data_IF_802102005966
#
_entry.id   IF_802102005966
#
_cell.length_a   1.000
_cell.length_b   1.000
_cell.length_c   1.000
_cell.angle_alpha   90.00
_cell.angle_beta   90.00
_cell.angle_gamma   90.00
#
_symmetry.space_group_name_H-M   'P 1'
#
loop_
_entity.id
_entity.type
_entity.pdbx_description
1 polymer ?
#
# COMPACT_ATOMS: atom_id res chain seq x y z
N UNK A 1 1.93 -1.76 42.27
CA UNK A 1 1.60 -2.94 41.10
C UNK A 1 1.28 -2.12 40.01
N UNK A 2 2.40 -2.28 39.09
CA UNK A 2 2.11 -1.55 37.88
C UNK A 2 1.63 -2.62 36.77
N UNK A 3 0.90 -2.37 36.06
CA UNK A 3 0.28 -3.30 35.42
C UNK A 3 0.98 -3.37 34.12
N UNK A 4 0.98 -5.14 34.20
CA UNK A 4 1.93 -5.69 32.80
C UNK A 4 1.40 -5.92 31.63
N UNK A 5 0.95 -4.87 30.86
CA UNK A 5 0.58 -4.96 29.79
C UNK A 5 1.07 -6.19 29.05
N UNK A 6 2.18 -6.30 28.82
CA UNK A 6 2.86 -6.95 28.09
C UNK A 6 2.93 -8.32 28.70
N UNK A 7 2.69 -8.76 29.69
CA UNK A 7 2.05 -9.86 29.65
C UNK A 7 0.74 -10.38 29.38
N UNK A 8 -0.17 -9.43 29.32
CA UNK A 8 -1.31 -9.60 28.93
C UNK A 8 -1.43 -9.51 27.37
N UNK A 9 -0.87 -8.27 26.75
CA UNK A 9 -0.85 -8.61 25.08
C UNK A 9 -0.18 -10.06 24.53
N UNK A 10 1.05 -10.52 25.31
CA UNK A 10 1.64 -11.78 24.95
C UNK A 10 0.47 -12.90 25.04
N UNK A 11 -0.38 -13.15 26.39
CA UNK A 11 -1.51 -13.87 26.55
C UNK A 11 -2.61 -13.61 25.18
N UNK A 12 -3.06 -12.71 25.05
CA UNK A 12 -4.34 -12.44 23.81
C UNK A 12 -3.09 -12.54 22.27
N UNK A 13 -2.10 -12.56 21.83
CA UNK A 13 -1.22 -12.93 21.00
C UNK A 13 -1.06 -14.90 20.65
N UNK A 14 -0.54 -15.13 22.23
CA UNK A 14 -0.72 -16.26 22.24
C UNK A 14 -1.85 -17.06 21.60
N UNK A 15 -1.58 -18.20 20.71
CA UNK A 15 -2.98 -18.42 19.56
C UNK A 15 -3.76 -18.07 18.40
N UNK A 16 -3.10 -16.88 18.32
CA UNK A 16 -3.30 -16.11 17.28
C UNK A 16 -1.99 -16.11 16.20
N UNK A 17 -2.41 -16.24 15.03
CA UNK A 17 -1.26 -15.93 13.95
C UNK A 17 -1.37 -14.50 13.89
N UNK A 18 -0.19 -13.91 14.15
CA UNK A 18 0.07 -12.15 14.49
C UNK A 18 0.43 -11.85 13.46
N UNK A 19 0.38 -12.65 12.10
CA UNK A 19 0.71 -12.08 10.91
C UNK A 19 -0.31 -12.52 9.83
N UNK A 20 -1.31 -12.88 10.85
CA UNK A 20 -3.00 -13.02 10.02
C UNK A 20 -3.67 -11.68 9.43
N UNK A 21 -3.24 -11.76 7.71
CA UNK A 21 -4.14 -10.20 7.30
C UNK A 21 -5.50 -9.96 8.01
N UNK A 22 -6.09 -10.62 8.36
CA UNK A 22 -7.81 -10.19 8.89
C UNK A 22 -7.78 -9.80 10.32
N UNK A 23 -6.46 -9.51 10.93
CA UNK A 23 -6.16 -8.92 12.00
C UNK A 23 -6.54 -7.41 12.22
N UNK A 24 -6.04 -7.08 10.42
CA UNK A 24 -5.38 -5.51 10.42
C UNK A 24 -7.06 -5.28 9.35
N UNK A 25 -8.39 -4.30 9.10
CA UNK A 25 -9.01 -3.95 8.93
C UNK A 25 -8.47 -2.89 7.61
N UNK A 26 -7.88 -2.18 7.46
CA UNK A 26 -6.70 -1.25 6.86
C UNK A 26 -6.41 -2.39 5.54
N UNK A 27 -5.43 -3.71 5.87
CA UNK A 27 -5.06 -4.82 5.31
C UNK A 27 -6.20 -5.83 4.65
N UNK A 28 -7.00 -5.66 5.28
CA UNK A 28 -8.44 -6.53 4.68
C UNK A 28 -8.76 -5.76 3.47
N UNK A 29 -8.92 -4.23 3.90
CA UNK A 29 -9.53 -3.09 2.85
C UNK A 29 -8.63 -3.22 1.87
N UNK A 30 -7.60 -3.21 1.90
CA UNK A 30 -6.39 -2.88 0.53
C UNK A 30 -6.63 -4.36 -0.21
N UNK A 31 -6.74 -5.57 -0.04
CA UNK A 31 -6.86 -6.38 -0.20
C UNK A 31 -8.08 -6.79 -1.23
N UNK A 32 -8.93 -6.19 -1.07
CA UNK A 32 -10.24 -5.73 -1.27
C UNK A 32 -10.19 -4.70 -2.49
N UNK A 33 -9.56 -4.18 -2.72
CA UNK A 33 -9.23 -2.71 -3.38
C UNK A 33 -8.56 -3.75 -4.81
N UNK A 34 -7.29 -4.24 -4.07
CA UNK A 34 -6.75 -4.99 -5.19
C UNK A 34 -7.45 -5.68 -5.91
N UNK A 35 -8.06 -6.84 -5.43
CA UNK A 35 -8.80 -7.43 -5.82
C UNK A 35 -9.67 -7.13 -7.24
N UNK A 36 -10.26 -5.90 -6.85
CA UNK A 36 -11.50 -5.38 -7.21
C UNK A 36 -10.50 -4.54 -8.77
N UNK A 37 -9.43 -4.06 -8.25
CA UNK A 37 -8.80 -3.04 -9.18
C UNK A 37 -8.30 -4.58 -10.41
N UNK A 38 -7.56 -5.68 -9.65
CA UNK A 38 -7.83 -6.75 -10.63
C UNK A 38 -8.24 -7.34 -12.25
N UNK A 39 -9.87 -7.46 -11.44
CA UNK A 39 -10.78 -7.59 -12.16
C UNK A 39 -11.33 -6.58 -13.23
N UNK A 40 -10.35 -5.34 -13.01
CA UNK A 40 -11.29 -4.12 -13.82
C UNK A 40 -9.29 -4.01 -14.72
N UNK A 41 -8.60 -5.17 -14.60
CA UNK A 41 -7.13 -4.83 -15.58
C UNK A 41 -6.77 -3.40 -15.03
N UNK A 42 -6.76 -2.70 -13.69
CA UNK A 42 -6.20 -1.62 -13.59
C UNK A 42 -4.69 -2.28 -12.54
N UNK A 43 -3.73 -0.56 -12.72
CA UNK A 43 -2.64 -1.27 -11.36
C UNK A 43 -2.92 -0.06 -10.53
N UNK A 44 -2.18 -0.71 -9.38
CA UNK A 44 -2.21 0.00 -8.35
C UNK A 44 -1.20 0.25 -7.35
N UNK A 45 -0.60 1.35 -6.63
CA UNK A 45 -0.06 1.81 -6.01
C UNK A 45 -0.58 2.27 -4.70
N UNK A 46 0.54 1.81 -3.81
CA UNK A 46 0.14 1.82 -2.40
C UNK A 46 1.39 2.82 -1.96
N UNK A 47 1.16 4.21 -1.18
CA UNK A 47 1.87 4.38 -0.68
C UNK A 47 2.16 4.46 1.31
N UNK A 48 3.00 4.17 1.78
CA UNK A 48 2.85 4.23 3.50
C UNK A 48 4.19 5.12 3.95
N UNK A 49 3.74 5.43 5.24
CA UNK A 49 5.45 6.38 5.41
C UNK A 49 6.09 5.53 6.63
N UNK A 50 5.89 3.99 7.04
CA UNK A 50 5.97 2.71 8.03
C UNK A 50 6.66 2.13 7.09
N UNK A 51 7.77 1.89 7.27
CA UNK A 51 8.98 0.59 6.76
C UNK A 51 8.27 -1.13 7.28
N UNK A 52 7.91 -0.87 7.98
CA UNK A 52 7.04 -2.21 9.37
C UNK A 52 6.15 -2.55 7.85
N UNK A 53 4.91 -1.49 8.06
CA UNK A 53 4.14 -1.67 7.34
C UNK A 53 4.44 -2.04 5.71
N UNK A 54 5.34 -1.34 4.70
CA UNK A 54 5.83 -2.19 3.68
C UNK A 54 6.17 -3.41 3.53
N UNK A 55 6.91 -3.89 4.85
CA UNK A 55 7.48 -5.16 4.71
C UNK A 55 6.66 -6.17 5.08
N UNK A 56 5.55 -5.90 6.05
CA UNK A 56 4.31 -6.63 6.00
C UNK A 56 3.53 -6.59 4.93
N UNK A 57 3.16 -6.13 4.17
CA UNK A 57 2.13 -5.94 2.95
C UNK A 57 3.33 -6.64 1.81
N UNK A 58 4.84 -6.77 1.84
CA UNK A 58 5.40 -7.21 0.88
C UNK A 58 5.18 -8.76 1.64
N UNK A 59 5.25 -9.27 2.86
CA UNK A 59 5.32 -10.66 3.23
C UNK A 59 3.64 -11.21 2.77
N UNK A 60 2.83 -10.52 3.17
CA UNK A 60 1.40 -10.54 2.69
C UNK A 60 0.79 -11.09 1.47
N UNK A 61 1.37 -10.57 0.96
CA UNK A 61 1.18 -10.82 -0.78
C UNK A 61 2.54 -11.89 -1.19
N UNK A 62 3.65 -12.27 -0.39
CA UNK A 62 4.20 -12.94 -1.04
C UNK A 62 3.95 -14.46 -0.54
N UNK A 63 3.05 -14.34 0.65
CA UNK A 63 2.46 -15.73 1.49
C UNK A 63 0.94 -16.49 0.58
N UNK A 64 0.69 -17.50 1.01
CA UNK A 64 -0.80 -17.79 0.98
C UNK A 64 -1.76 -17.36 1.44
N UNK A 65 -1.47 -16.28 2.52
CA UNK A 65 -2.11 -16.15 3.28
C UNK A 65 -3.30 -14.59 2.81
N UNK A 66 -2.87 -14.10 1.79
CA UNK A 66 -3.92 -13.00 1.28
C UNK A 66 -5.34 -14.37 0.27
N UNK A 67 -4.53 -15.40 -0.52
CA UNK A 67 -5.29 -16.33 -1.39
C UNK A 67 -6.67 -17.09 -0.76
N UNK A 68 -5.96 -17.19 0.76
CA UNK A 68 -7.15 -17.69 1.59
C UNK A 68 -7.82 -16.71 2.48
N UNK A 69 -7.76 -15.57 2.16
CA UNK A 69 -8.58 -14.53 2.66
C UNK A 69 -9.85 -13.97 1.48
N UNK A 70 -9.63 -14.41 0.45
CA UNK A 70 -11.08 -14.24 -0.77
C UNK A 70 -11.49 -15.98 -0.99
N UNK A 71 -11.91 -16.41 -0.21
CA UNK A 71 -12.54 -17.60 -0.10
C UNK A 71 -13.02 -18.20 -1.28
N UNK A 72 -13.26 -17.22 -2.49
CA UNK A 72 -14.37 -17.88 -3.73
C UNK A 72 -13.92 -17.85 -4.84
N UNK A 73 -12.51 -17.79 -5.46
CA UNK A 73 -12.03 -17.97 -6.86
C UNK A 73 -10.84 -19.45 -6.77
N UNK A 74 -11.12 -19.85 -7.80
CA UNK A 74 -10.47 -21.20 -8.38
C UNK A 74 -8.93 -20.24 -8.74
N UNK A 75 -8.04 -19.49 -8.41
CA UNK A 75 -7.20 -18.71 -8.93
C UNK A 75 -6.06 -18.70 -8.24
N UNK A 76 -5.07 -18.41 -8.92
CA UNK A 76 -4.15 -18.88 -8.15
C UNK A 76 -3.12 -17.12 -7.85
N UNK A 77 -4.22 -16.50 -6.70
CA UNK A 77 -3.64 -15.45 -6.58
C UNK A 77 -2.99 -15.34 -5.18
N UNK A 78 -2.47 -16.88 -4.62
CA UNK A 78 -1.74 -16.99 -3.51
C UNK A 78 0.27 -16.63 -4.25
N UNK A 79 1.04 -16.09 -3.09
CA UNK A 79 2.01 -15.99 -3.56
C UNK A 79 2.82 -15.29 -4.67
N UNK A 80 2.73 -13.86 -4.63
CA UNK A 80 3.07 -12.87 -5.87
C UNK A 80 4.56 -12.84 -5.14
N UNK A 81 5.24 -12.86 -6.64
CA UNK A 81 6.69 -12.79 -6.57
C UNK A 81 6.97 -11.05 -6.47
N UNK A 82 8.22 -10.86 -5.69
CA UNK A 82 8.80 -9.65 -6.02
C UNK A 82 9.45 -9.46 -7.47
N UNK A 83 9.46 -8.07 -8.36
CA UNK A 83 9.56 -7.74 -9.33
C UNK A 83 8.56 -8.48 -10.84
N UNK A 84 7.93 -9.19 -10.31
CA UNK A 84 7.31 -9.57 -11.42
C UNK A 84 5.58 -9.26 -11.15
N UNK A 85 4.55 -9.29 -9.94
CA UNK A 85 3.39 -9.06 -9.53
C UNK A 85 3.59 -7.89 -9.23
N UNK A 86 4.36 -7.93 -8.14
CA UNK A 86 4.15 -6.09 -7.47
C UNK A 86 5.82 -6.02 -7.06
N UNK A 87 5.98 -4.83 -7.20
CA UNK A 87 6.75 -4.03 -7.13
C UNK A 87 7.42 -3.69 -5.45
N UNK A 88 8.42 -3.14 -5.07
CA UNK A 88 8.15 -2.50 -3.89
C UNK A 88 9.94 -1.47 -3.91
N UNK A 89 9.43 -0.34 -3.80
CA UNK A 89 10.93 0.56 -3.34
C UNK A 89 11.12 1.18 -2.01
N UNK A 90 11.63 1.31 -1.29
CA UNK A 90 12.50 1.59 0.21
C UNK A 90 13.07 2.85 0.09
N UNK A 91 13.58 3.81 1.22
CA UNK A 91 14.36 4.46 1.52
C UNK A 91 15.52 4.59 1.11
N UNK A 92 15.95 3.65 1.10
CA UNK A 92 17.60 3.31 0.86
C UNK A 92 17.83 2.57 -0.52
N UNK A 93 16.85 2.42 -1.23
CA UNK A 93 17.39 2.23 -2.61
C UNK A 93 18.27 3.35 -3.03
N UNK A 94 19.49 2.86 -4.02
CA UNK A 94 20.22 3.85 -5.16
C UNK A 94 18.69 4.97 -5.98
N UNK A 95 19.27 5.63 -6.40
CA UNK A 95 18.52 6.36 -7.93
C UNK A 95 18.57 5.43 -9.27
N UNK A 96 18.98 4.94 -8.98
CA UNK A 96 19.42 4.04 -10.32
C UNK A 96 18.50 2.84 -10.28
N UNK A 97 18.53 2.01 -8.76
CA UNK A 97 17.69 0.95 -8.59
C UNK A 97 15.85 1.55 -8.36
N UNK A 98 15.62 2.07 -8.14
CA UNK A 98 14.42 2.65 -8.03
C UNK A 98 13.90 3.39 -9.58
N UNK A 99 15.03 3.91 -10.26
CA UNK A 99 14.36 3.82 -12.15
C UNK A 99 13.96 2.82 -12.54
N UNK A 100 15.08 1.91 -12.21
CA UNK A 100 15.08 0.54 -13.20
C UNK A 100 13.57 -0.41 -12.32
N UNK A 101 13.22 -0.16 -11.37
CA UNK A 101 12.20 -0.94 -10.90
C UNK A 101 11.03 -0.05 -11.60
N UNK A 102 10.83 1.45 -11.51
CA UNK A 102 10.04 2.09 -11.90
C UNK A 102 9.70 1.61 -13.79
N UNK A 103 10.76 1.74 -14.61
CA UNK A 103 11.22 1.52 -15.94
C UNK A 103 10.24 -0.05 -16.09
N UNK A 104 10.69 -0.89 -15.36
CA UNK A 104 10.30 -2.29 -15.66
C UNK A 104 8.62 -2.44 -15.44
N UNK A 105 8.35 -1.91 -14.17
CA UNK A 105 6.70 -1.64 -13.70
C UNK A 105 5.92 -1.53 -14.90
N UNK A 106 6.33 0.42 -15.25
CA UNK A 106 5.60 1.30 -16.67
C UNK A 106 5.70 0.14 -17.57
N UNK A 107 6.79 -0.18 -18.27
CA UNK A 107 6.62 -1.33 -19.72
C UNK A 107 5.96 -2.75 -19.27
N UNK A 108 5.69 -3.39 -18.35
CA UNK A 108 5.04 -4.34 -17.76
C UNK A 108 3.60 -4.61 -17.93
N UNK A 109 2.81 -4.69 -18.84
CA UNK A 109 1.69 -4.40 -18.87
C UNK A 109 0.39 -5.64 -18.40
N UNK A 110 0.94 -6.58 -18.47
CA UNK A 110 -0.35 -7.70 -17.93
C UNK A 110 0.27 -8.45 -16.19
N UNK A 111 1.77 -8.32 -15.97
CA UNK A 111 1.82 -9.10 -14.98
C UNK A 111 2.48 -8.62 -13.95
N UNK A 112 3.12 -7.23 -13.65
CA UNK A 112 2.83 -5.91 -13.24
C UNK A 112 1.80 -5.43 -12.43
N UNK A 113 1.08 -5.65 -11.64
CA UNK A 113 -0.16 -5.20 -11.04
C UNK A 113 -0.01 -4.28 -10.00
N UNK A 114 1.02 -4.20 -9.06
CA UNK A 114 0.60 -3.02 -7.52
C UNK A 114 2.22 -2.40 -7.58
N UNK A 115 2.59 -1.53 -7.28
CA UNK A 115 3.72 -1.12 -6.89
C UNK A 115 3.37 -0.37 -4.97
N UNK A 116 4.74 -0.91 -4.11
CA UNK A 116 4.49 -0.12 -2.90
C UNK A 116 5.47 0.52 -2.62
N UNK A 117 5.61 1.67 -2.31
CA UNK A 117 6.04 2.68 -2.09
C UNK A 117 6.27 3.13 -0.66
N UNK A 118 7.64 3.68 0.18
CA UNK A 118 7.41 4.08 0.98
C UNK A 118 7.35 5.53 0.69
N UNK A 119 6.35 7.20 1.13
CA UNK A 119 6.38 8.11 1.20
C UNK A 119 7.62 8.82 0.83
N UNK A 120 8.42 8.85 1.72
CA UNK A 120 10.03 9.14 1.60
C UNK A 120 10.70 8.80 -0.10
N UNK A 121 10.49 7.31 -0.49
CA UNK A 121 11.05 7.00 -1.81
C UNK A 121 10.30 7.15 -2.69
N UNK A 122 8.79 8.00 -2.76
CA UNK A 122 7.92 8.56 -3.55
C UNK A 122 8.28 10.08 -3.85
N UNK A 123 9.18 10.66 -3.13
CA UNK A 123 9.50 12.05 -3.59
C UNK A 123 10.22 12.10 -4.23
N UNK A 124 10.93 10.91 -4.74
CA UNK A 124 12.22 11.20 -6.10
C UNK A 124 11.64 11.27 -7.07
N UNK A 125 11.21 12.23 -7.69
CA UNK A 125 10.61 12.35 -9.31
C UNK A 125 10.25 11.64 -10.03
N UNK A 126 9.67 9.77 -9.46
CA UNK A 126 9.66 9.12 -10.05
C UNK A 126 7.91 9.16 -10.81
N UNK A 127 7.88 8.72 -11.81
CA UNK A 127 6.27 8.68 -12.98
C UNK A 127 6.05 7.76 -13.02
N UNK A 128 4.37 7.47 -12.29
CA UNK A 128 3.57 5.81 -12.67
C UNK A 128 2.63 6.04 -13.24
N UNK A 129 2.50 6.41 -14.31
CA UNK A 129 1.12 7.11 -14.84
C UNK A 129 0.46 5.41 -15.80
N UNK A 130 1.15 4.17 -16.06
CA UNK A 130 0.35 3.10 -16.20
C UNK A 130 -0.81 2.80 -14.83
N UNK A 131 -0.64 3.47 -13.93
CA UNK A 131 -1.34 2.53 -12.44
C UNK A 131 -1.98 4.19 -12.55
N UNK A 132 -3.57 3.95 -12.62
CA UNK A 132 -4.87 4.57 -12.27
C UNK A 132 -5.73 4.64 -10.40
N UNK A 133 -4.85 3.63 -9.77
CA UNK A 133 -5.61 3.47 -8.58
C UNK A 133 -4.23 3.66 -7.33
N UNK A 134 -4.74 4.76 -6.73
CA UNK A 134 -3.77 5.32 -5.70
C UNK A 134 -4.40 4.49 -4.36
N UNK A 135 -3.40 4.23 -3.62
CA UNK A 135 -3.80 4.01 -1.97
C UNK A 135 -2.92 4.69 -0.92
N UNK A 136 -3.30 5.42 -0.28
CA UNK A 136 -2.54 6.31 0.95
C UNK A 136 -3.14 5.40 2.14
N UNK A 137 -2.11 4.68 2.56
CA UNK A 137 -2.18 3.63 3.61
C UNK A 137 -2.54 3.74 4.57
N UNK A 138 -1.28 5.45 5.46
CA UNK A 138 -1.34 5.89 6.27
C UNK A 138 -1.58 7.76 5.80
N UNK A 139 -1.75 7.83 7.37
CA UNK A 139 -2.76 9.39 7.30
C UNK A 139 -1.51 10.38 7.44
N UNK A 140 -1.06 11.17 6.19
CA UNK A 140 -0.05 12.05 6.08
C UNK A 140 -0.33 13.16 7.43
N UNK A 141 0.70 13.66 8.60
CA UNK A 141 0.46 14.98 8.78
C UNK A 141 0.90 16.19 8.37
N UNK A 142 1.37 16.29 6.76
CA UNK A 142 1.63 17.05 5.93
C UNK A 142 0.73 17.00 4.52
N UNK A 143 -0.15 17.42 4.37
CA UNK A 143 -1.34 17.16 3.40
C UNK A 143 -0.08 17.31 1.91
N UNK A 144 0.72 18.12 1.28
CA UNK A 144 1.78 18.77 0.07
C UNK A 144 2.03 16.83 0.25
N UNK A 145 2.29 16.46 1.05
CA UNK A 145 3.09 14.86 0.73
C UNK A 145 2.20 13.44 0.26
N UNK A 146 0.99 13.99 0.44
CA UNK A 146 -0.10 13.40 -0.27
C UNK A 146 -0.40 13.22 -1.60
N UNK A 147 -0.50 14.91 -1.42
CA UNK A 147 -0.40 15.38 -3.18
C UNK A 147 0.70 15.26 -4.25
N UNK A 148 1.97 15.30 -3.49
CA UNK A 148 3.33 14.88 -4.52
C UNK A 148 3.24 13.56 -4.65
N UNK A 149 2.51 12.65 -3.49
CA UNK A 149 2.12 11.12 -4.12
C UNK A 149 1.24 10.97 -5.20
N UNK A 150 0.32 12.07 -5.12
CA UNK A 150 -0.73 11.41 -6.33
C UNK A 150 -0.27 12.22 -7.28
N UNK A 151 0.28 12.98 -7.26
CA UNK A 151 1.11 13.41 -8.71
C UNK A 151 1.83 13.00 -9.10
N UNK A 152 2.21 11.27 -9.09
CA UNK A 152 3.11 10.37 -9.71
C UNK A 152 2.34 9.86 -10.85
N UNK A 153 1.06 10.00 -10.54
CA UNK A 153 -0.30 8.60 -11.37
C UNK A 153 -0.71 9.82 -11.87
N UNK A 154 -1.17 10.81 -11.33
CA UNK A 154 -2.08 11.99 -12.12
C UNK A 154 -1.36 12.83 -12.55
N UNK A 155 -0.26 12.87 -13.91
CA UNK A 155 0.24 13.48 -14.58
C UNK A 155 -0.32 13.25 -15.80
N UNK A 156 0.50 14.02 -17.14
CA UNK A 156 0.69 14.02 -18.86
C UNK A 156 0.92 12.64 -18.79
N UNK A 157 0.20 11.84 -19.68
CA UNK A 157 0.11 10.65 -20.42
C UNK A 157 -0.56 9.22 -19.48
N UNK A 158 -1.63 9.70 -18.64
CA UNK A 158 -2.69 8.90 -18.10
C UNK A 158 -4.04 9.19 -18.59
N UNK A 159 -3.77 7.80 -19.14
CA UNK A 159 -5.38 8.16 -20.07
C UNK A 159 -6.41 7.32 -19.43
N UNK A 160 -6.52 6.94 -17.94
CA UNK A 160 -7.51 6.52 -17.60
C UNK A 160 -8.10 7.42 -16.01
N UNK A 161 -9.36 7.12 -15.50
CA UNK A 161 -9.37 7.69 -14.36
C UNK A 161 -8.74 7.23 -13.32
N UNK A 162 -8.03 8.30 -12.51
CA UNK A 162 -7.38 7.92 -11.16
C UNK A 162 -8.46 7.65 -10.10
N UNK A 163 -8.10 6.57 -9.55
CA UNK A 163 -9.05 6.39 -8.13
C UNK A 163 -8.46 6.63 -6.51
N UNK A 164 -8.86 7.56 -6.29
CA UNK A 164 -7.96 7.60 -4.63
C UNK A 164 -8.39 7.06 -3.70
N UNK A 165 -7.97 6.40 -2.75
CA UNK A 165 -8.28 5.57 -1.53
C UNK A 165 -7.55 6.12 -0.40
N UNK A 166 -7.91 6.71 0.21
CA UNK A 166 -7.29 6.94 1.66
C UNK A 166 -7.88 6.39 2.65
N UNK A 167 -7.00 5.40 3.58
CA UNK A 167 -7.27 4.19 4.87
C UNK A 167 -7.02 5.12 6.04
N UNK A 168 -8.29 5.36 6.38
CA UNK A 168 -8.32 6.16 7.96
C UNK A 168 -8.58 5.46 8.88
N UNK A 169 -7.61 4.88 10.16
CA UNK A 169 -8.50 4.38 11.01
C UNK A 169 -9.42 5.09 12.33
N UNK A 170 -10.23 4.73 12.79
CA UNK A 170 -10.84 5.44 13.34
C UNK A 170 -9.85 6.01 14.83
N UNK A 171 -10.25 7.41 15.49
CA UNK A 171 -9.22 7.48 16.78
C UNK A 171 -8.51 8.83 16.82
N UNK A 172 -7.14 8.14 16.30
CA UNK A 172 -6.12 9.17 16.41
C UNK A 172 -6.03 9.88 14.70
N UNK A 173 -6.11 8.77 13.72
CA UNK A 173 -5.65 8.70 12.42
C UNK A 173 -6.96 10.14 12.15
N UNK A 174 -8.20 9.39 12.34
CA UNK A 174 -9.32 10.36 11.82
C UNK A 174 -8.73 12.16 12.42
N UNK A 175 -8.61 12.15 13.68
CA UNK A 175 -8.38 13.19 14.04
C UNK A 175 -7.01 14.14 13.13
N UNK A 176 -6.26 13.31 12.75
CA UNK A 176 -4.80 13.73 12.26
C UNK A 176 -5.28 13.72 10.66
N UNK A 177 -5.80 13.35 10.37
CA UNK A 177 -6.93 13.31 8.97
C UNK A 177 -7.56 14.75 8.66
N UNK A 178 -8.26 15.10 9.73
CA UNK A 178 -9.52 16.03 9.53
C UNK A 178 -8.48 17.30 9.91
N UNK A 179 -7.40 17.17 10.54
CA UNK A 179 -6.20 18.81 10.94
C UNK A 179 -5.93 18.76 9.75
N UNK A 180 -4.84 17.66 8.73
CA UNK A 180 -4.78 17.77 7.43
C UNK A 180 -5.70 18.52 6.52
N UNK A 181 -6.85 18.60 6.42
CA UNK A 181 -7.92 18.78 6.02
C UNK A 181 -7.91 20.16 5.99
N UNK A 182 -8.21 20.43 7.06
CA UNK A 182 -8.24 22.40 7.74
C UNK A 182 -7.12 23.00 6.80
N UNK A 183 -5.94 22.37 7.08
CA UNK A 183 -4.10 23.21 6.51
C UNK A 183 -4.46 22.89 4.65
N UNK A 184 -5.48 22.60 4.55
CA UNK A 184 -5.62 22.37 2.83
C UNK A 184 -7.00 23.96 2.69
N UNK A 185 -7.06 24.07 3.17
CA UNK A 185 -8.20 25.25 3.07
C UNK A 185 -7.38 26.59 2.70
N UNK A 186 -6.40 26.88 3.95
CA UNK A 186 -5.48 27.71 4.04
C UNK A 186 -4.10 28.20 3.05
#
# INVERSE_FOLDING_TARGET
EGWDWAHEADQLLNGSDAGAASLSSKVVLFLEILTESLERNDKVVVFTQSLATLSYLTHVLQTDTWGNFLEQKDDKRGSWRNETEFFSIQGGDSAQERQRLVEKFESCKDRARLFLLSTKAGNVGINLVSANRVVLFDTSWNPAQDRQALFRCFRFGQDKHVYIYRLVAEGFEKRVHARAAQKNFL
#
